data_IF_851047082962
#
_entry.id   IF_851047082962
#
_cell.length_a   1.000
_cell.length_b   1.000
_cell.length_c   1.000
_cell.angle_alpha   90.00
_cell.angle_beta   90.00
_cell.angle_gamma   90.00
#
_symmetry.space_group_name_H-M   'P 1'
#
loop_
_entity.id
_entity.type
_entity.pdbx_description
1 polymer ?
#
# COMPACT_ATOMS: atom_id res chain seq x y z
N UNK A 1 2.71 30.83 26.96
CA UNK A 1 3.00 30.45 25.66
C UNK A 1 4.24 30.17 25.00
N UNK A 2 5.28 30.00 25.30
CA UNK A 2 6.41 29.68 24.47
C UNK A 2 6.71 29.65 23.03
N UNK A 3 7.42 30.24 22.32
CA UNK A 3 7.68 30.52 20.81
C UNK A 3 8.07 29.42 20.44
N UNK A 4 9.19 28.32 21.10
CA UNK A 4 8.58 26.87 20.30
C UNK A 4 7.65 26.32 20.52
N UNK A 5 6.34 26.48 21.52
CA UNK A 5 4.81 26.11 21.08
C UNK A 5 4.67 26.00 19.80
N UNK A 6 4.55 27.50 19.38
CA UNK A 6 4.43 27.76 18.51
C UNK A 6 4.99 26.99 17.07
N UNK A 7 6.28 27.08 16.78
CA UNK A 7 6.70 26.08 16.28
C UNK A 7 6.43 24.95 15.85
N UNK A 8 6.37 23.99 16.67
CA UNK A 8 6.17 22.62 17.26
C UNK A 8 4.64 22.56 16.43
N UNK A 9 3.31 23.52 16.96
CA UNK A 9 2.11 23.11 16.45
C UNK A 9 2.06 23.68 15.07
N UNK A 10 3.04 24.08 14.18
CA UNK A 10 3.19 24.98 13.09
C UNK A 10 3.57 23.71 12.23
N UNK A 11 4.92 23.04 12.57
CA UNK A 11 5.01 21.71 11.81
C UNK A 11 3.96 20.83 11.84
N UNK A 12 3.35 20.50 13.57
CA UNK A 12 2.21 19.55 13.62
C UNK A 12 1.17 19.79 12.58
N UNK A 13 0.86 21.28 12.08
CA UNK A 13 -0.21 21.68 11.46
C UNK A 13 0.23 21.22 9.95
N UNK A 14 1.36 21.41 9.77
CA UNK A 14 1.82 20.71 8.15
C UNK A 14 1.89 19.44 8.53
N UNK A 15 2.16 18.42 8.81
CA UNK A 15 2.57 17.37 8.99
C UNK A 15 0.85 16.65 8.88
N UNK A 16 -0.03 17.08 9.34
CA UNK A 16 -1.72 16.34 9.08
C UNK A 16 -1.64 16.91 8.13
N UNK A 17 -1.49 18.22 7.62
CA UNK A 17 -2.44 18.81 6.16
C UNK A 17 -1.72 17.83 5.15
N UNK A 18 -0.07 17.35 5.12
CA UNK A 18 0.40 16.68 4.17
C UNK A 18 0.08 15.18 4.27
N UNK A 19 -0.39 14.60 5.39
CA UNK A 19 -0.93 13.48 5.52
C UNK A 19 -2.71 13.38 4.62
N UNK A 20 -3.40 14.76 5.18
CA UNK A 20 -4.80 14.65 4.61
C UNK A 20 -4.99 14.47 3.12
N UNK A 21 -4.00 15.15 2.67
CA UNK A 21 -3.61 15.54 1.03
C UNK A 21 -3.26 14.20 0.82
N UNK A 22 -2.14 13.35 1.04
CA UNK A 22 -1.99 12.16 0.65
C UNK A 22 -3.03 11.17 0.81
N UNK A 23 -3.26 11.02 2.32
CA UNK A 23 -5.05 10.21 2.41
C UNK A 23 -5.84 10.76 1.03
N UNK A 24 -6.02 11.47 0.70
CA UNK A 24 -7.07 11.80 -0.49
C UNK A 24 -6.51 11.86 -1.52
N UNK A 25 -5.20 11.82 -2.14
CA UNK A 25 -5.09 10.99 -2.72
C UNK A 25 -4.97 9.59 -2.99
N UNK A 26 -4.60 8.84 -2.46
CA UNK A 26 -4.39 8.03 -2.32
C UNK A 26 -6.31 7.16 -2.15
N UNK A 27 -7.18 7.91 -1.88
CA UNK A 27 -8.64 7.16 -2.02
C UNK A 27 -8.85 7.47 -3.29
N UNK A 28 -8.33 8.77 -3.97
CA UNK A 28 -9.06 8.80 -5.58
C UNK A 28 -8.28 7.84 -6.63
N UNK A 29 -6.60 7.62 -6.07
CA UNK A 29 -6.08 6.51 -6.88
C UNK A 29 -6.81 5.31 -6.70
N UNK A 30 -7.38 4.62 -5.58
CA UNK A 30 -7.85 3.37 -5.23
C UNK A 30 -9.34 3.63 -5.99
N UNK A 31 -9.95 4.63 -6.21
CA UNK A 31 -11.28 4.52 -7.09
C UNK A 31 -11.25 4.35 -8.39
N UNK A 32 -10.09 5.59 -9.31
CA UNK A 32 -9.84 5.52 -10.30
C UNK A 32 -9.41 4.24 -10.66
N UNK A 33 -8.59 2.94 -9.84
CA UNK A 33 -7.75 2.23 -10.58
C UNK A 33 -8.99 1.06 -10.53
N UNK A 34 -10.42 1.05 -9.62
CA UNK A 34 -11.37 0.49 -9.85
C UNK A 34 -12.57 0.63 -10.69
N UNK A 35 -12.44 1.71 -11.37
CA UNK A 35 -13.04 2.17 -12.22
C UNK A 35 -12.91 1.91 -13.51
N UNK A 36 -11.38 1.60 -13.73
CA UNK A 36 -10.86 1.00 -15.04
C UNK A 36 -10.79 -0.52 -14.98
N UNK A 37 -10.95 -1.11 -13.99
CA UNK A 37 -11.15 -2.18 -14.11
C UNK A 37 -12.47 -2.54 -14.11
N UNK A 38 -13.58 -2.64 -14.01
CA UNK A 38 -14.79 -3.13 -14.17
C UNK A 38 -16.12 -2.34 -14.51
N UNK A 39 -15.27 -0.89 -15.78
CA UNK A 39 -16.16 -0.46 -16.39
C UNK A 39 -16.70 -1.05 -18.04
N UNK A 40 -17.69 -1.39 -18.03
CA UNK A 40 -18.28 -2.10 -19.44
C UNK A 40 -17.62 -1.06 -20.64
N UNK A 41 -17.63 -1.39 -21.35
CA UNK A 41 -17.39 -1.20 -23.07
C UNK A 41 -16.09 -0.86 -22.95
N UNK A 42 -14.93 -0.51 -22.24
CA UNK A 42 -13.53 -0.33 -22.32
C UNK A 42 -12.58 -1.51 -22.11
N UNK A 43 -10.86 -1.25 -22.24
CA UNK A 43 -10.42 -2.40 -22.71
C UNK A 43 -10.57 -2.90 -20.93
N UNK A 44 -10.62 -4.25 -20.49
CA UNK A 44 -10.61 -4.38 -18.71
C UNK A 44 -9.30 -4.97 -18.59
N UNK A 45 -8.77 -4.03 -18.30
CA UNK A 45 -7.54 -3.62 -17.47
C UNK A 45 -6.91 -4.38 -16.61
N UNK A 46 -6.69 -5.84 -16.40
CA UNK A 46 -6.48 -6.24 -14.89
C UNK A 46 -5.43 -6.17 -13.87
N UNK A 47 -5.60 -6.75 -12.48
CA UNK A 47 -5.35 -6.14 -11.36
C UNK A 47 -3.69 -6.32 -11.37
N UNK A 48 -3.00 -7.00 -12.36
CA UNK A 48 -1.30 -7.04 -12.38
C UNK A 48 -0.95 -5.80 -13.10
N UNK A 49 -2.12 -5.62 -14.48
CA UNK A 49 -1.08 -4.22 -14.83
C UNK A 49 -1.42 -3.41 -14.32
N UNK A 50 -2.73 -3.15 -13.44
CA UNK A 50 -2.60 -1.82 -12.63
C UNK A 50 -1.70 -1.69 -11.62
N UNK A 51 -1.33 -2.51 -11.06
CA UNK A 51 -0.61 -2.74 -10.10
C UNK A 51 1.47 -2.36 -10.90
N UNK A 52 0.82 -3.14 -11.78
CA UNK A 52 2.82 -2.72 -12.23
C UNK A 52 3.04 -1.40 -12.99
N UNK A 53 1.28 -0.56 -13.22
CA UNK A 53 1.70 0.83 -13.64
C UNK A 53 2.08 1.90 -12.74
N UNK A 54 1.60 1.13 -11.45
CA UNK A 54 1.37 2.14 -10.01
C UNK A 54 2.56 1.76 -9.54
N UNK A 55 3.60 0.95 -9.84
CA UNK A 55 4.65 0.62 -9.18
C UNK A 55 5.96 1.40 -10.04
N UNK A 56 5.60 1.27 -11.60
CA UNK A 56 6.18 1.78 -12.74
C UNK A 56 6.25 3.25 -12.38
N UNK A 57 5.10 3.94 -12.34
CA UNK A 57 5.04 5.42 -12.37
C UNK A 57 5.58 6.06 -10.91
N UNK A 58 5.17 4.93 -9.76
CA UNK A 58 6.22 5.51 -8.81
C UNK A 58 7.64 6.02 -9.01
N UNK A 59 8.44 4.72 -9.70
CA UNK A 59 9.39 4.80 -9.95
C UNK A 59 10.22 5.69 -10.82
N UNK A 60 9.53 6.06 -12.05
CA UNK A 60 9.12 7.18 -12.60
C UNK A 60 9.48 8.64 -12.31
N UNK A 61 8.32 8.50 -11.29
CA UNK A 61 8.29 9.99 -10.64
C UNK A 61 9.94 10.21 -9.55
N UNK A 62 10.13 8.94 -9.10
CA UNK A 62 11.27 9.39 -7.79
C UNK A 62 12.61 9.21 -8.52
N UNK A 63 12.45 8.77 -9.40
CA UNK A 63 13.75 9.37 -10.47
C UNK A 63 14.45 10.44 -10.57
N UNK A 64 13.58 11.26 -10.86
CA UNK A 64 14.53 12.75 -10.95
C UNK A 64 14.41 13.42 -9.56
N UNK A 65 13.83 13.16 -8.77
CA UNK A 65 13.93 13.22 -7.30
C UNK A 65 15.29 12.42 -6.58
N UNK A 66 15.87 11.87 -7.08
CA UNK A 66 16.62 10.76 -6.84
C UNK A 66 18.14 11.79 -7.52
N UNK A 67 18.24 12.15 -8.64
CA UNK A 67 19.07 12.17 -9.55
C UNK A 67 19.35 14.15 -9.39
N UNK A 68 18.17 14.52 -8.53
CA UNK A 68 18.22 15.90 -8.09
C UNK A 68 18.92 15.99 -6.20
N UNK A 69 18.49 15.01 -6.22
CA UNK A 69 19.29 14.76 -4.39
C UNK A 69 20.42 14.24 -4.42
N UNK A 70 21.13 13.82 -5.56
CA UNK A 70 22.29 13.45 -5.97
C UNK A 70 22.43 11.77 -5.24
N UNK A 71 21.13 10.91 -4.78
CA UNK A 71 21.31 10.36 -3.94
C UNK A 71 21.59 8.86 -4.79
N UNK A 72 22.55 7.77 -5.07
CA UNK A 72 22.74 6.29 -5.71
C UNK A 72 22.18 5.68 -5.12
N UNK A 73 20.70 4.99 -5.98
CA UNK A 73 20.04 3.88 -5.33
C UNK A 73 21.28 2.44 -4.97
N UNK A 74 21.60 2.48 -3.93
CA UNK A 74 22.40 1.35 -3.41
C UNK A 74 22.25 1.22 -2.56
N UNK A 75 21.53 -0.55 -1.86
CA UNK A 75 21.78 -1.35 -0.99
C UNK A 75 22.78 -1.82 -1.07
N UNK A 76 23.09 -2.76 0.48
CA UNK A 76 23.96 -3.89 0.72
C UNK A 76 22.83 -4.79 0.99
N UNK A 77 21.69 -4.90 0.91
CA UNK A 77 20.36 -5.95 1.59
C UNK A 77 19.47 -5.97 0.25
N UNK A 78 19.86 -6.41 -1.31
CA UNK A 78 18.57 -6.47 -2.24
C UNK A 78 17.68 -7.68 -1.94
N UNK A 79 18.07 -8.48 -1.34
CA UNK A 79 17.17 -9.81 -1.11
C UNK A 79 16.24 -9.30 0.40
N UNK A 80 16.48 -8.21 0.81
CA UNK A 80 15.17 -7.79 1.71
C UNK A 80 14.19 -6.88 1.28
N UNK A 81 14.69 -6.14 0.64
CA UNK A 81 13.95 -5.25 -0.10
C UNK A 81 13.28 -5.95 -1.61
N UNK A 82 13.77 -6.99 -2.05
CA UNK A 82 13.10 -7.66 -2.38
C UNK A 82 11.98 -8.59 -2.08
N UNK A 83 12.04 -9.39 -1.06
CA UNK A 83 10.84 -9.73 0.49
C UNK A 83 10.17 -8.56 0.60
N UNK A 84 10.06 -7.94 1.02
CA UNK A 84 9.56 -6.13 0.94
C UNK A 84 8.81 -6.12 0.19
N UNK A 85 9.34 -5.65 -1.51
CA UNK A 85 8.75 -5.84 -2.55
C UNK A 85 7.75 -6.67 -3.07
N UNK A 86 8.04 -7.91 -2.68
CA UNK A 86 7.16 -9.36 -3.13
C UNK A 86 6.03 -8.98 -2.53
N UNK A 87 6.10 -9.16 -1.02
CA UNK A 87 5.09 -8.80 -0.18
C UNK A 87 3.62 -7.61 -0.70
N UNK A 88 4.67 -6.40 -0.59
CA UNK A 88 4.05 -5.39 -1.50
C UNK A 88 3.12 -5.35 -2.67
N UNK A 89 3.64 -6.17 -3.72
CA UNK A 89 3.30 -6.07 -4.60
C UNK A 89 2.19 -7.27 -4.54
N UNK A 90 2.13 -8.56 -3.96
CA UNK A 90 1.18 -9.51 -3.90
C UNK A 90 -0.05 -8.97 -2.69
N UNK A 91 0.47 -7.80 -1.74
CA UNK A 91 -1.11 -7.00 -1.43
C UNK A 91 -1.50 -6.57 -2.28
N UNK A 92 -1.17 -5.47 -3.01
CA UNK A 92 -1.23 -4.64 -3.89
C UNK A 92 -2.22 -5.92 -5.21
N UNK A 93 -1.88 -6.58 -5.31
CA UNK A 93 -2.42 -7.34 -6.30
C UNK A 93 -4.05 -7.98 -5.90
N UNK A 94 -4.00 -8.94 -5.08
CA UNK A 94 -5.04 -9.26 -3.89
C UNK A 94 -5.91 -8.22 -3.81
N UNK A 95 -5.54 -6.53 -3.59
CA UNK A 95 -6.50 -5.66 -3.42
C UNK A 95 -7.01 -5.16 -4.01
N UNK A 96 -6.29 -5.16 -5.25
CA UNK A 96 -7.08 -4.83 -6.86
C UNK A 96 -8.33 -6.55 -6.99
N UNK A 97 -7.85 -7.37 -6.81
CA UNK A 97 -9.17 -8.37 -7.47
C UNK A 97 -9.72 -8.05 -6.30
N UNK A 98 -9.93 -8.01 -4.68
CA UNK A 98 -10.81 -7.49 -4.05
C UNK A 98 -11.87 -6.71 -4.13
N UNK A 99 -11.36 -5.51 -5.15
CA UNK A 99 -12.26 -4.39 -5.41
C UNK A 99 -13.05 -5.14 -6.74
N UNK A 100 -12.73 -5.90 -7.48
CA UNK A 100 -13.17 -6.45 -8.54
C UNK A 100 -14.78 -7.19 -7.96
N UNK A 101 -14.35 -7.99 -6.80
CA UNK A 101 -15.14 -8.99 -6.61
C UNK A 101 -16.44 -8.65 -5.57
N UNK A 102 -16.18 -7.13 -4.46
CA UNK A 102 -16.66 -6.68 -3.57
C UNK A 102 -16.17 -5.54 -3.57
N UNK A 103 -17.90 -4.42 -2.93
CA UNK A 103 -17.43 -3.10 -2.52
C UNK A 103 -16.20 -2.28 -2.35
N UNK A 104 -15.90 -1.25 -2.80
CA UNK A 104 -14.83 -0.88 -2.52
C UNK A 104 -14.29 -0.48 -1.02
N UNK A 105 -15.71 0.40 -0.37
CA UNK A 105 -16.17 0.56 1.12
C UNK A 105 -15.11 -0.67 2.06
N UNK A 106 -15.80 -1.91 1.79
CA UNK A 106 -15.88 -2.95 1.97
C UNK A 106 -14.01 -3.58 1.85
N UNK A 107 -13.59 -3.43 1.16
CA UNK A 107 -12.40 -3.79 0.67
C UNK A 107 -11.69 -3.11 1.72
N UNK A 108 -11.88 -1.74 1.73
CA UNK A 108 -10.90 -0.82 1.73
C UNK A 108 -10.61 -0.98 3.78
N UNK A 109 -12.31 -1.07 4.15
CA UNK A 109 -11.84 -1.26 5.21
C UNK A 109 -11.47 -2.74 5.71
N UNK A 110 -11.69 -3.57 5.82
CA UNK A 110 -10.57 -4.92 5.75
C UNK A 110 -9.59 -4.77 5.50
N UNK A 111 -9.03 -3.70 4.17
CA UNK A 111 -7.79 -3.44 4.49
C UNK A 111 -6.77 -2.40 5.74
N UNK A 112 -7.75 -2.02 6.42
CA UNK A 112 -7.04 -1.36 7.29
C UNK A 112 -6.95 -2.19 8.82
N UNK A 113 -7.23 -3.90 8.54
CA UNK A 113 -7.16 -4.55 9.43
C UNK A 113 -5.33 -4.34 9.15
N UNK A 114 -4.79 -4.48 8.43
CA UNK A 114 -3.15 -4.48 8.05
C UNK A 114 -2.19 -3.45 8.82
N UNK A 115 -2.48 -2.48 9.71
CA UNK A 115 -1.87 -2.11 10.56
C UNK A 115 -1.55 -3.51 11.99
N UNK A 116 -2.91 -4.13 12.02
CA UNK A 116 -2.98 -5.36 12.99
C UNK A 116 -2.08 -6.27 13.04
N UNK A 117 -2.28 -6.88 11.70
CA UNK A 117 -1.27 -7.74 11.46
C UNK A 117 0.12 -7.55 11.27
N UNK A 118 0.67 -5.99 10.80
CA UNK A 118 1.57 -5.37 10.92
C UNK A 118 2.63 -5.61 13.04
N UNK A 119 1.58 -4.83 13.86
CA UNK A 119 1.58 -5.22 14.62
C UNK A 119 1.99 -6.41 15.60
N UNK A 120 0.97 -7.78 15.12
CA UNK A 120 1.30 -8.77 15.88
C UNK A 120 2.89 -9.29 15.36
N UNK A 121 3.21 -8.76 13.49
CA UNK A 121 4.14 -9.60 13.34
C UNK A 121 5.39 -8.74 13.94
N UNK A 122 5.08 -7.37 13.96
CA UNK A 122 6.32 -6.51 14.73
C UNK A 122 6.70 -6.95 15.96
N UNK A 123 5.83 -7.96 17.23
CA UNK A 123 5.74 -7.98 18.60
C UNK A 123 6.39 -9.81 18.25
N UNK A 124 5.89 -10.52 17.13
CA UNK A 124 6.33 -11.93 17.01
C UNK A 124 7.85 -12.21 16.43
N UNK A 125 8.19 -11.29 15.60
CA UNK A 125 9.56 -11.08 14.17
C UNK A 125 10.42 -9.87 15.13
N UNK A 126 9.81 -9.03 15.50
CA UNK A 126 11.06 -7.62 15.99
C UNK A 126 11.15 -7.34 17.45
N UNK A 127 10.72 -8.34 18.13
CA UNK A 127 10.54 -8.34 19.41
C UNK A 127 10.10 -7.25 20.62
N UNK A 128 9.22 -6.25 19.48
CA UNK A 128 8.61 -5.28 20.12
C UNK A 128 7.27 -4.97 20.69
N UNK A 129 7.53 -5.35 21.62
CA UNK A 129 6.27 -4.53 23.23
C UNK A 129 5.09 -4.04 22.73
N UNK A 130 4.31 -4.56 22.27
CA UNK A 130 2.91 -3.35 21.99
C UNK A 130 1.93 -3.22 23.48
N UNK A 131 2.15 -2.42 23.82
CA UNK A 131 1.56 -1.74 24.89
C UNK A 131 0.10 -2.29 25.10
N UNK A 132 -0.83 -2.57 26.45
CA UNK A 132 -2.18 -2.90 26.46
C UNK A 132 -2.84 -1.71 25.25
N UNK A 133 -2.57 -0.93 25.84
CA UNK A 133 -3.52 0.22 25.26
C UNK A 133 -3.80 -0.06 23.15
N UNK A 134 -2.37 -0.10 23.08
CA UNK A 134 -2.43 -0.77 21.15
C UNK A 134 -3.51 -2.40 20.84
N UNK A 135 -3.03 -3.29 21.62
CA UNK A 135 -3.96 -3.92 21.87
C UNK A 135 -5.65 -3.91 21.60
N UNK A 136 -5.98 -3.14 23.20
CA UNK A 136 -7.37 -2.73 22.80
C UNK A 136 -7.61 -1.28 21.93
N UNK A 137 -7.20 -1.09 20.59
CA UNK A 137 -7.53 -0.03 19.83
C UNK A 137 -7.28 -1.55 18.86
N UNK A 138 -6.71 -2.31 18.54
CA UNK A 138 -6.48 -3.47 17.21
C UNK A 138 -8.11 -4.12 17.88
N UNK A 139 -8.33 -4.47 19.02
CA UNK A 139 -9.91 -5.52 19.27
C UNK A 139 -10.92 -4.58 18.57
N UNK A 140 -10.90 -2.98 18.63
CA UNK A 140 -11.71 -2.23 18.79
C UNK A 140 -11.75 -1.65 16.78
N UNK A 141 -10.71 -1.78 16.49
CA UNK A 141 -10.50 -1.93 15.26
C UNK A 141 -11.06 -2.89 14.10
N UNK A 142 -10.60 -3.90 14.66
CA UNK A 142 -10.79 -5.33 14.49
C UNK A 142 -12.47 -5.51 13.96
N UNK A 143 -13.10 -5.41 15.17
CA UNK A 143 -14.67 -5.35 15.47
C UNK A 143 -15.13 -4.97 14.59
N UNK A 144 -14.63 -3.15 13.80
CA UNK A 144 -15.32 -2.51 13.19
C UNK A 144 -14.94 -3.34 11.70
N UNK A 145 -14.24 -3.34 11.83
CA UNK A 145 -13.76 -4.51 9.74
C UNK A 145 -14.69 -5.66 10.28
N UNK A 146 -15.05 -6.64 10.55
CA UNK A 146 -15.95 -7.40 10.69
C UNK A 146 -17.28 -7.04 10.97
N UNK A 147 -17.93 -5.65 11.73
CA UNK A 147 -18.93 -5.08 11.10
C UNK A 147 -19.42 -5.05 9.57
N UNK A 148 -18.32 -4.14 9.00
CA UNK A 148 -18.62 -3.95 7.96
C UNK A 148 -18.35 -4.70 6.73
N UNK A 149 -17.61 -6.01 6.89
CA UNK A 149 -17.01 -6.96 6.05
C UNK A 149 -18.71 -7.89 5.97
N UNK A 150 -19.36 -7.72 7.18
CA UNK A 150 -19.84 -9.06 7.44
C UNK A 150 -21.62 -8.60 7.47
N UNK A 151 -21.98 -7.24 6.83
CA UNK A 151 -23.41 -6.50 7.07
C UNK A 151 -24.77 -8.09 7.33
N UNK A 152 -24.56 -8.32 6.02
CA UNK A 152 -25.02 -9.73 5.79
C UNK A 152 -25.03 -10.93 6.52
N UNK A 153 -24.52 -11.40 7.26
CA UNK A 153 -23.67 -12.48 7.88
C UNK A 153 -23.05 -13.32 7.08
N UNK A 154 -22.29 -12.85 6.05
CA UNK A 154 -22.05 -13.74 4.96
C UNK A 154 -20.45 -12.72 5.03
N UNK A 155 -19.52 -13.02 6.30
CA UNK A 155 -18.59 -12.76 6.57
C UNK A 155 -17.43 -13.21 5.62
N UNK A 156 -17.39 -14.14 5.28
CA UNK A 156 -16.56 -15.44 4.45
C UNK A 156 -16.63 -15.50 3.05
N UNK A 157 -17.48 -14.51 2.42
CA UNK A 157 -17.23 -14.57 0.72
C UNK A 157 -15.62 -14.64 0.22
N UNK A 158 -15.77 -14.82 -1.10
CA UNK A 158 -14.36 -14.85 -1.40
C UNK A 158 -13.66 -13.67 -1.71
N UNK A 159 -14.19 -12.33 -1.71
CA UNK A 159 -13.91 -11.12 -2.00
C UNK A 159 -12.98 -10.86 -0.85
N UNK A 160 -13.99 -11.09 0.51
CA UNK A 160 -13.44 -10.72 1.83
C UNK A 160 -12.28 -11.47 2.43
N UNK A 161 -11.88 -12.53 1.87
CA UNK A 161 -10.96 -13.55 1.90
C UNK A 161 -9.54 -13.12 0.67
N UNK A 162 -9.67 -12.55 -0.01
CA UNK A 162 -8.75 -12.19 -0.76
C UNK A 162 -8.08 -10.70 -0.26
N UNK A 163 -9.36 -9.77 0.51
CA UNK A 163 -9.04 -8.25 1.28
C UNK A 163 -8.23 -8.58 2.43
N UNK A 164 -8.79 -9.72 2.99
CA UNK A 164 -7.35 -9.82 4.87
C UNK A 164 -6.53 -10.75 4.16
N UNK A 165 -6.41 -11.63 2.62
CA UNK A 165 -4.89 -11.93 2.94
C UNK A 165 -3.75 -10.96 2.37
N UNK A 166 -4.56 -9.54 1.30
CA UNK A 166 -4.32 -8.80 0.38
C UNK A 166 -3.62 -7.84 2.29
N UNK A 167 -4.71 -7.88 3.62
CA UNK A 167 -4.26 -6.81 4.60
C UNK A 167 -3.09 -7.56 5.27
N UNK A 168 -2.95 -8.60 5.46
CA UNK A 168 -1.80 -9.62 5.67
C UNK A 168 -0.37 -9.76 4.83
N UNK A 169 -0.86 -9.76 3.60
CA UNK A 169 0.80 -9.31 2.87
C UNK A 169 1.12 -8.05 2.96
N UNK A 170 0.21 -6.82 3.17
CA UNK A 170 0.79 -5.39 3.62
C UNK A 170 0.80 -4.69 5.08
N UNK A 171 0.42 -6.22 5.92
CA UNK A 171 1.13 -5.69 7.33
C UNK A 171 2.16 -6.46 7.10
N UNK A 172 2.87 -7.86 6.45
CA UNK A 172 4.29 -8.04 6.10
C UNK A 172 4.98 -7.26 5.71
N UNK A 173 4.72 -6.36 4.25
CA UNK A 173 5.70 -4.89 3.88
C UNK A 173 5.94 -4.40 4.92
N UNK A 174 5.05 -3.61 5.68
CA UNK A 174 5.37 -2.72 6.76
C UNK A 174 6.28 -3.17 7.54
N UNK A 175 6.16 -4.59 8.75
CA UNK A 175 6.70 -5.03 9.13
C UNK A 175 8.39 -5.68 8.58
N UNK A 176 8.66 -5.75 7.04
CA UNK A 176 9.82 -5.59 6.90
C UNK A 176 10.20 -4.20 6.66
N UNK A 177 9.27 -3.11 5.96
CA UNK A 177 9.99 -1.90 6.02
C UNK A 177 10.83 -1.76 7.42
N UNK A 178 10.10 -1.49 8.26
CA UNK A 178 10.52 -1.52 9.47
C UNK A 178 11.73 -1.88 9.89
N UNK A 179 11.97 -3.40 9.17
CA UNK A 179 12.92 -3.74 9.38
C UNK A 179 14.18 -3.65 8.64
N UNK A 180 13.86 -2.90 7.27
CA UNK A 180 15.11 -2.60 6.42
C UNK A 180 15.37 -1.35 6.77
N UNK A 181 14.24 -0.46 7.09
CA UNK A 181 14.64 1.18 7.95
C UNK A 181 15.86 0.79 9.35
N UNK A 182 16.04 0.07 10.27
CA UNK A 182 16.68 0.07 10.84
C UNK A 182 18.40 -0.19 10.16
N UNK A 183 18.52 -0.69 8.90
CA UNK A 183 19.60 -0.89 7.84
C UNK A 183 20.83 0.83 7.73
N UNK A 184 19.72 1.72 8.06
CA UNK A 184 20.55 3.26 7.68
C UNK A 184 20.05 3.55 6.37
N UNK A 185 19.26 2.70 5.75
CA UNK A 185 19.77 2.88 4.26
C UNK A 185 18.71 4.33 4.06
N UNK A 186 18.98 5.26 3.17
CA UNK A 186 18.26 6.74 3.25
C UNK A 186 16.72 6.71 3.03
N UNK A 187 15.64 7.52 3.31
CA UNK A 187 14.07 7.44 3.21
C UNK A 187 13.92 6.62 1.34
N UNK A 188 14.55 7.55 0.85
CA UNK A 188 14.62 7.80 -0.66
C UNK A 188 14.86 6.97 -1.72
N UNK A 189 16.21 6.32 -0.83
CA UNK A 189 16.19 4.97 -1.66
C UNK A 189 15.38 3.70 -1.15
N UNK A 190 15.13 3.51 -0.09
CA UNK A 190 14.11 2.84 0.26
C UNK A 190 12.46 2.85 -0.47
N UNK A 191 12.03 3.85 -0.69
CA UNK A 191 11.15 4.21 -1.68
C UNK A 191 10.99 3.80 -3.09
N UNK A 192 12.60 4.22 -3.46
CA UNK A 192 12.64 3.87 -4.80
C UNK A 192 12.84 2.71 -4.97
N UNK A 193 13.64 1.86 -4.32
CA UNK A 193 13.57 0.08 -4.47
C UNK A 193 12.65 -0.68 -4.26
N UNK A 194 11.69 -0.41 -3.33
CA UNK A 194 10.17 -0.36 -3.14
C UNK A 194 9.44 -0.83 -4.32
N UNK A 195 9.84 0.53 -5.15
CA UNK A 195 8.81 1.20 -6.13
C UNK A 195 9.65 0.27 -7.36
N UNK A 196 11.19 0.31 -7.32
CA UNK A 196 11.46 -0.82 -8.79
C UNK A 196 11.42 -2.23 -8.30
N UNK A 197 11.77 -2.76 -7.85
CA UNK A 197 12.20 -3.78 -7.40
C UNK A 197 10.10 -4.63 -7.43
N UNK A 198 9.44 -3.69 -7.16
CA UNK A 198 7.88 -3.91 -7.40
C UNK A 198 7.61 -3.96 -8.57
N UNK A 199 7.89 -3.18 -9.30
CA UNK A 199 7.89 -3.15 -11.07
C UNK A 199 8.59 -4.40 -11.88
N UNK A 200 9.60 -4.72 -11.22
CA UNK A 200 10.22 -6.04 -11.62
C UNK A 200 9.72 -7.29 -11.35
N UNK A 201 9.39 -7.36 -9.97
CA UNK A 201 8.50 -8.91 -9.70
C UNK A 201 7.47 -9.12 -10.35
N UNK A 202 6.51 -7.83 -10.69
CA UNK A 202 4.84 -8.13 -11.32
C UNK A 202 5.25 -7.66 -13.24
N UNK A 203 6.28 -7.55 -13.32
CA UNK A 203 6.64 -7.62 -14.55
C UNK A 203 6.65 -8.40 -15.83
N UNK A 204 7.06 -10.00 -15.21
CA UNK A 204 6.86 -11.46 -15.72
C UNK A 204 4.91 -11.43 -15.97
N UNK A 205 4.23 -10.91 -14.65
CA UNK A 205 3.34 -11.22 -14.68
C UNK A 205 2.03 -10.50 -15.79
N UNK A 206 2.32 -9.33 -15.70
CA UNK A 206 1.52 -8.20 -15.97
C UNK A 206 1.83 -8.05 -17.93
N UNK A 207 3.22 -8.21 -18.54
CA UNK A 207 3.29 -8.41 -19.45
C UNK A 207 2.50 -9.19 -20.50
N UNK A 208 2.42 -10.59 -20.47
CA UNK A 208 1.81 -11.58 -20.95
C UNK A 208 0.42 -11.22 -21.09
N UNK A 209 -0.25 -10.92 -19.88
CA UNK A 209 -1.61 -10.45 -20.16
C UNK A 209 -1.40 -9.10 -20.02
N UNK A 210 -0.91 -8.12 -21.07
CA UNK A 210 -0.84 -6.80 -21.27
C UNK A 210 -2.53 -6.91 -22.33
N UNK A 211 -3.28 -5.86 -22.27
CA UNK A 211 -4.20 -5.16 -22.63
C UNK A 211 -3.93 -3.75 -23.14
N UNK A 212 -3.81 -2.96 -24.17
CA UNK A 212 -3.64 -2.03 -24.45
C UNK A 212 -4.74 -0.97 -23.55
N UNK A 213 -4.24 -0.13 -22.90
CA UNK A 213 -5.76 0.91 -22.34
C UNK A 213 -5.92 2.00 -23.51
N UNK A 214 -7.17 2.60 -23.43
CA UNK A 214 -7.70 3.56 -24.11
C UNK A 214 -6.92 4.77 -23.76
N UNK A 215 -7.02 5.82 -24.84
CA UNK A 215 -6.47 7.16 -24.32
C UNK A 215 -6.67 7.79 -23.29
N UNK A 216 -8.06 7.64 -22.69
CA UNK A 216 -8.42 8.33 -21.32
C UNK A 216 -8.18 7.53 -20.35
N UNK A 217 -8.10 6.03 -20.04
CA UNK A 217 -7.83 5.08 -19.06
C UNK A 217 -5.62 5.31 -18.88
N UNK A 218 -5.01 6.26 -19.73
CA UNK A 218 -3.76 6.01 -19.39
C UNK A 218 -3.64 7.75 -17.86
N UNK A 219 -4.13 8.35 -17.60
CA UNK A 219 -4.60 9.01 -17.04
C UNK A 219 -4.85 8.62 -15.66
N UNK A 220 -5.94 7.87 -15.30
CA UNK A 220 -5.51 7.06 -14.21
C UNK A 220 -4.88 6.09 -13.91
N UNK A 221 -4.11 5.45 -14.71
CA UNK A 221 -2.73 4.19 -14.75
C UNK A 221 -1.47 4.74 -14.19
N UNK A 222 -1.53 6.09 -14.61
CA UNK A 222 0.06 6.83 -14.59
C UNK A 222 -0.47 7.61 -12.79
#
# INVERSE_FOLDING_TARGET
>A
MSLQDGEARAVLMRAVLYMAVATFLFATMNALAKYIMITPGGASIGALQVTFCRYLSGTIFLLPVLLWARVVPRTRHPEKYALRAGFGAAGVVLMFLAFQTIPLANATAIGFSSPIFTMILAVLFLGERAGRMRWLAAAIGFSGVIAIAGPDGNVLNTGSLIAIASALCMGVEVAALKWVSRLGDKPLVMLFMGNFLGAVLVAPFAIPTWVWPEPWQWLPLA
#
